data_IF_859445417890
#
_entry.id   IF_859445417890
#
_cell.length_a   1.000
_cell.length_b   1.000
_cell.length_c   1.000
_cell.angle_alpha   90.00
_cell.angle_beta   90.00
_cell.angle_gamma   90.00
#
_symmetry.space_group_name_H-M   'P 1'
#
loop_
_entity.id
_entity.type
_entity.pdbx_description
1 polymer ?
#
# COMPACT_ATOMS: atom_id res chain seq x y z
N UNK A 1 -7.79 -2.71 18.58
CA UNK A 1 -7.70 -1.51 17.35
C UNK A 1 -7.27 -0.43 18.05
N UNK A 2 -6.35 0.10 17.70
CA UNK A 2 -5.78 1.56 17.80
C UNK A 2 -6.46 2.69 17.27
N UNK A 3 -6.37 4.19 17.38
CA UNK A 3 -7.43 4.75 16.51
C UNK A 3 -7.04 4.98 15.34
N UNK A 4 -5.67 5.15 14.63
CA UNK A 4 -5.84 4.41 13.39
C UNK A 4 -6.06 3.58 12.65
N UNK A 5 -6.08 2.61 12.87
CA UNK A 5 -7.47 1.44 12.72
C UNK A 5 -8.30 1.95 12.39
N UNK A 6 -9.39 2.02 13.75
CA UNK A 6 -10.89 2.27 13.91
C UNK A 6 -11.30 3.33 13.26
N UNK A 7 -10.17 4.62 12.72
CA UNK A 7 -10.56 5.73 11.49
C UNK A 7 -10.49 5.18 10.04
N UNK A 8 -9.10 4.59 9.44
CA UNK A 8 -9.01 4.30 8.57
C UNK A 8 -9.69 3.25 7.99
N UNK A 9 -9.31 2.15 8.98
CA UNK A 9 -10.46 0.66 8.06
C UNK A 9 -11.67 0.97 7.66
N UNK A 10 -12.54 1.59 8.09
CA UNK A 10 -14.05 1.74 7.96
C UNK A 10 -14.09 2.62 6.35
N UNK A 11 -13.08 3.75 5.95
CA UNK A 11 -13.56 4.81 4.99
C UNK A 11 -12.39 4.03 4.51
N UNK A 12 -11.25 3.23 3.98
CA UNK A 12 -10.60 2.23 3.42
C UNK A 12 -11.19 1.17 2.50
N UNK A 13 -12.59 0.69 3.12
CA UNK A 13 -12.89 -0.11 2.55
C UNK A 13 -14.15 0.38 1.53
N UNK A 14 -14.57 1.21 1.87
CA UNK A 14 -15.06 2.48 0.92
C UNK A 14 -14.33 2.59 -0.09
N UNK A 15 -15.19 3.19 -1.19
CA UNK A 15 -14.41 3.99 -2.26
C UNK A 15 -13.86 4.78 -2.49
N UNK A 16 -13.23 5.62 -1.09
CA UNK A 16 -12.10 6.48 -0.84
C UNK A 16 -11.48 6.05 -1.22
N UNK A 17 -10.31 7.34 -1.59
CA UNK A 17 -8.96 6.76 -1.30
C UNK A 17 -8.63 7.82 -0.20
N UNK A 18 -7.75 7.38 0.57
CA UNK A 18 -7.57 8.10 1.84
C UNK A 18 -5.81 8.62 2.07
N UNK A 19 -5.84 9.70 3.10
CA UNK A 19 -4.36 9.81 3.43
C UNK A 19 -4.50 10.30 4.74
N UNK A 20 -3.32 9.29 5.42
CA UNK A 20 -3.54 9.20 6.50
C UNK A 20 -1.88 9.71 7.40
N UNK A 21 -2.22 10.57 8.18
CA UNK A 21 -0.95 11.47 9.24
C UNK A 21 -1.14 11.00 10.23
N UNK A 22 -0.32 9.87 10.70
CA UNK A 22 -0.36 9.41 12.01
C UNK A 22 1.66 8.69 12.58
N UNK A 23 1.70 9.04 13.58
CA UNK A 23 3.27 8.50 13.94
C UNK A 23 3.76 7.19 13.83
N UNK A 24 4.90 7.00 13.63
CA UNK A 24 5.28 5.26 13.85
C UNK A 24 5.34 4.35 14.92
N UNK A 25 4.66 3.04 14.73
CA UNK A 25 4.22 2.76 15.41
C UNK A 25 2.81 2.33 15.79
N UNK A 26 1.84 3.55 15.31
CA UNK A 26 0.77 3.54 15.89
C UNK A 26 -0.65 2.23 15.00
N UNK A 27 0.41 1.74 14.63
CA UNK A 27 -0.34 0.25 13.79
C UNK A 27 -1.27 0.62 12.23
N UNK A 28 -0.44 1.83 11.40
CA UNK A 28 -0.95 1.82 10.41
C UNK A 28 -0.74 0.51 9.30
N UNK A 29 0.21 -0.78 9.70
CA UNK A 29 0.32 -1.53 8.78
C UNK A 29 -0.96 -2.56 8.63
N UNK A 30 -1.63 -2.59 10.03
CA UNK A 30 -2.63 -3.09 9.78
C UNK A 30 -3.96 -2.18 9.48
N UNK A 31 -4.34 -1.07 9.73
CA UNK A 31 -5.19 -0.23 9.42
C UNK A 31 -5.05 -0.12 7.69
N UNK A 32 -4.18 -0.64 6.64
CA UNK A 32 -4.15 -0.88 5.18
C UNK A 32 -3.91 -2.41 5.06
N UNK A 33 -3.42 -3.18 5.85
CA UNK A 33 -3.92 -4.17 5.24
C UNK A 33 -5.28 -5.45 5.50
N UNK A 34 -5.66 -5.02 6.54
CA UNK A 34 -6.96 -5.55 6.58
C UNK A 34 -8.35 -5.24 5.36
N UNK A 35 -8.42 -3.98 5.36
CA UNK A 35 -8.94 -3.40 4.36
C UNK A 35 -8.92 -3.85 2.83
N UNK A 36 -7.31 -4.26 2.68
CA UNK A 36 -6.51 -4.54 1.41
C UNK A 36 -7.42 -5.76 1.19
N UNK A 37 -7.08 -6.89 2.32
CA UNK A 37 -7.18 -8.60 2.65
C UNK A 37 -8.97 -8.67 2.19
N UNK A 38 -9.78 -7.82 3.38
CA UNK A 38 -10.99 -7.87 2.94
C UNK A 38 -11.77 -7.32 1.41
N UNK A 39 -11.17 -6.52 0.85
CA UNK A 39 -11.60 -5.96 -0.41
C UNK A 39 -10.84 -7.13 -1.70
N UNK A 40 -10.04 -7.45 -1.56
CA UNK A 40 -9.42 -8.88 -2.30
C UNK A 40 -10.26 -10.13 -2.35
N UNK A 41 -10.46 -10.50 -1.31
CA UNK A 41 -11.10 -11.59 -0.85
C UNK A 41 -12.74 -11.62 -1.28
N UNK A 42 -12.94 -10.64 -1.74
CA UNK A 42 -14.71 -9.90 -2.26
C UNK A 42 -14.60 -10.65 -3.62
N UNK A 43 -13.27 -10.30 -4.22
CA UNK A 43 -13.66 -10.66 -5.69
C UNK A 43 -13.46 -12.30 -6.37
N UNK A 44 -14.03 -12.49 -6.75
CA UNK A 44 -14.65 -13.86 -7.01
C UNK A 44 -12.90 -14.70 -7.42
N UNK A 45 -12.87 -16.06 -7.70
CA UNK A 45 -11.51 -16.08 -8.28
C UNK A 45 -10.89 -16.29 -9.62
N UNK A 46 -12.29 -16.80 -10.17
CA UNK A 46 -13.00 -16.57 -11.68
C UNK A 46 -12.85 -15.51 -12.23
N UNK A 47 -12.68 -14.44 -11.43
CA UNK A 47 -12.49 -13.66 -12.41
C UNK A 47 -10.96 -12.59 -12.05
N UNK A 48 -10.14 -13.38 -11.74
CA UNK A 48 -8.52 -13.11 -11.30
C UNK A 48 -8.10 -14.10 -12.32
N UNK A 49 -7.25 -13.41 -13.62
CA UNK A 49 -6.32 -14.27 -14.66
C UNK A 49 -5.06 -14.25 -14.05
N UNK A 50 -4.67 -14.98 -14.85
CA UNK A 50 -2.99 -14.93 -14.89
C UNK A 50 -2.25 -13.69 -14.70
N UNK A 51 -1.71 -13.05 -14.24
CA UNK A 51 -0.54 -12.06 -14.38
C UNK A 51 -1.13 -10.75 -13.90
N UNK A 52 -2.44 -11.11 -13.18
CA UNK A 52 -3.38 -9.77 -12.85
C UNK A 52 -2.77 -9.72 -11.62
N UNK A 53 -2.65 -8.38 -11.22
CA UNK A 53 -2.04 -7.62 -9.91
C UNK A 53 -3.13 -6.41 -9.63
N UNK A 54 -3.82 -6.91 -8.36
CA UNK A 54 -4.84 -6.53 -7.20
C UNK A 54 -4.28 -5.07 -6.59
N UNK A 55 -3.08 -5.44 -6.06
CA UNK A 55 -2.75 -4.66 -4.90
C UNK A 55 -1.05 -4.47 -5.26
N UNK A 56 -0.83 -3.36 -4.72
CA UNK A 56 0.52 -2.54 -4.78
C UNK A 56 0.83 -1.89 -3.69
N UNK A 57 2.21 -2.64 -2.42
CA UNK A 57 2.34 -1.74 -1.28
C UNK A 57 3.67 -1.51 -1.88
N UNK A 58 4.00 0.37 -1.75
CA UNK A 58 4.99 0.72 -1.74
C UNK A 58 6.17 1.08 -0.70
N UNK A 59 7.19 0.55 -0.48
CA UNK A 59 7.89 0.99 0.82
C UNK A 59 9.12 1.60 0.71
N UNK A 60 9.57 2.74 1.71
CA UNK A 60 10.91 3.16 1.87
C UNK A 60 12.02 2.61 1.17
N UNK A 61 12.60 1.34 2.18
CA UNK A 61 12.90 -0.03 2.45
C UNK A 61 12.89 -0.78 2.41
N UNK A 62 14.10 -1.75 2.14
CA UNK A 62 13.73 -3.03 2.31
C UNK A 62 13.12 -3.49 3.70
N UNK A 63 14.05 -2.98 4.61
CA UNK A 63 13.48 -3.90 5.33
C UNK A 63 11.87 -4.03 6.11
N UNK A 64 11.52 -2.16 5.48
CA UNK A 64 9.93 -2.34 5.95
C UNK A 64 9.60 -3.01 5.27
N UNK A 65 9.49 -3.14 3.51
CA UNK A 65 8.81 -4.12 2.60
C UNK A 65 8.84 -5.70 3.05
N UNK A 66 10.18 -5.80 3.47
CA UNK A 66 9.90 -7.41 4.01
C UNK A 66 9.52 -7.47 5.47
N UNK A 67 9.17 -6.69 6.07
CA UNK A 67 8.73 -6.55 7.31
C UNK A 67 7.17 -6.53 6.98
N UNK A 68 6.83 -6.29 6.04
CA UNK A 68 5.17 -5.97 5.32
C UNK A 68 4.78 -7.08 4.71
N UNK A 69 5.53 -7.56 4.24
CA UNK A 69 5.42 -9.11 3.79
C UNK A 69 5.55 -10.27 4.37
N UNK A 70 6.35 -10.23 5.49
CA UNK A 70 5.85 -11.54 6.58
C UNK A 70 4.55 -11.31 7.54
N UNK A 71 4.47 -9.86 7.87
CA UNK A 71 2.87 -10.00 8.34
C UNK A 71 2.16 -10.10 7.46
N UNK A 72 2.13 -10.03 6.04
CA UNK A 72 1.40 -10.04 5.08
C UNK A 72 1.19 -12.22 5.21
N UNK A 73 2.40 -12.42 5.11
CA UNK A 73 2.22 -14.32 5.20
C UNK A 73 1.98 -15.26 6.00
N UNK A 74 1.91 -13.86 7.52
CA UNK A 74 1.25 -14.72 8.83
C UNK A 74 -0.55 -14.80 8.61
N UNK A 75 -1.14 -13.61 7.86
CA UNK A 75 -2.53 -13.61 7.45
C UNK A 75 -2.50 -14.73 6.45
N UNK A 76 -2.07 -14.90 4.97
CA UNK A 76 -1.93 -16.23 3.94
C UNK A 76 -2.09 -17.30 4.54
N UNK A 77 -1.43 -17.76 6.16
CA UNK A 77 -1.08 -19.08 6.60
C UNK A 77 -2.10 -19.32 7.56
N UNK A 78 -3.44 -18.60 8.14
CA UNK A 78 -4.47 -18.26 8.75
C UNK A 78 -5.88 -18.64 7.65
N UNK A 79 -5.61 -17.67 6.65
CA UNK A 79 -6.91 -17.54 5.75
C UNK A 79 -7.44 -18.87 4.83
N UNK A 80 -8.78 -19.07 4.64
CA UNK A 80 -9.38 -20.11 4.25
C UNK A 80 -8.57 -20.53 2.47
N UNK A 81 -8.06 -21.22 2.15
CA UNK A 81 -7.52 -21.93 0.75
C UNK A 81 -8.00 -21.86 -0.09
N UNK A 82 -9.19 -21.17 -0.30
CA UNK A 82 -10.39 -20.62 -1.26
C UNK A 82 -9.58 -19.07 -2.00
N UNK A 83 -9.80 -18.39 -0.92
CA UNK A 83 -8.82 -17.19 -0.92
C UNK A 83 -7.30 -17.04 -1.26
N UNK A 84 -6.46 -18.07 -0.78
CA UNK A 84 -5.05 -17.89 -1.23
C UNK A 84 -5.03 -17.35 -2.68
N UNK A 85 -5.66 -17.94 -3.80
CA UNK A 85 -4.85 -17.21 -5.39
C UNK A 85 -5.14 -15.56 -5.36
N UNK A 86 -6.40 -15.32 -4.97
CA UNK A 86 -6.63 -13.80 -5.26
C UNK A 86 -5.31 -13.43 -4.13
N UNK A 87 -4.89 -13.67 -2.81
CA UNK A 87 -4.09 -13.27 -1.65
C UNK A 87 -2.24 -13.46 -2.02
N UNK A 88 -1.86 -13.93 -2.90
CA UNK A 88 -0.69 -14.86 -3.37
C UNK A 88 -0.12 -13.63 -3.62
N UNK A 89 1.58 -13.38 -2.78
CA UNK A 89 1.94 -11.93 -2.57
C UNK A 89 3.88 -12.19 -3.39
N UNK A 90 3.76 -11.39 -3.79
CA UNK A 90 5.61 -11.53 -3.97
C UNK A 90 6.61 -10.13 -3.53
N UNK A 91 7.56 -10.31 -2.91
CA UNK A 91 8.52 -9.15 -2.19
C UNK A 91 9.53 -8.74 -3.71
N UNK A 92 9.38 -7.06 -3.81
CA UNK A 92 10.38 -6.85 -5.17
C UNK A 92 11.19 -5.79 -4.21
N UNK A 93 12.41 -6.21 -4.06
CA UNK A 93 13.09 -5.38 -3.13
C UNK A 93 14.72 -5.59 -4.35
N UNK A 94 15.53 -4.51 -4.28
CA UNK A 94 16.69 -4.34 -5.27
C UNK A 94 17.87 -5.25 -4.17
N UNK A 95 18.92 -5.29 -4.84
CA UNK A 95 20.34 -5.79 -4.56
C UNK A 95 19.89 -7.41 -4.05
N UNK A 96 18.95 -7.81 -3.98
CA UNK A 96 18.92 -9.52 -3.85
C UNK A 96 19.01 -10.53 -4.96
N UNK A 97 18.45 -9.98 -5.96
CA UNK A 97 18.35 -10.48 -7.66
C UNK A 97 18.08 -9.83 -8.30
N UNK A 98 18.42 -10.09 -9.50
CA UNK A 98 17.95 -9.51 -10.99
C UNK A 98 17.25 -9.28 -11.45
N UNK A 99 16.82 -8.38 -12.27
CA UNK A 99 15.60 -7.71 -12.69
C UNK A 99 14.98 -8.88 -13.66
N UNK A 100 15.85 -9.56 -14.19
CA UNK A 100 15.21 -11.00 -14.89
C UNK A 100 14.85 -12.22 -14.49
N UNK A 101 15.64 -12.23 -13.17
CA UNK A 101 15.48 -13.18 -12.21
C UNK A 101 14.13 -13.22 -11.44
N UNK A 102 13.88 -11.73 -11.37
CA UNK A 102 12.24 -11.54 -10.50
C UNK A 102 11.05 -11.25 -12.06
N UNK A 103 11.33 -10.90 -13.26
CA UNK A 103 10.38 -11.60 -13.94
C UNK A 103 10.35 -12.62 -14.22
N UNK A 104 11.67 -13.40 -14.22
CA UNK A 104 11.30 -15.20 -13.94
C UNK A 104 10.22 -15.73 -13.11
N UNK A 105 10.27 -15.01 -11.75
CA UNK A 105 9.87 -15.54 -10.48
C UNK A 105 8.21 -15.45 -10.87
N UNK A 106 8.23 -13.87 -10.97
CA UNK A 106 6.83 -13.71 -11.26
C UNK A 106 5.85 -14.41 -12.55
N UNK A 107 6.63 -14.88 -13.62
CA UNK A 107 5.63 -15.98 -14.24
C UNK A 107 5.67 -17.07 -14.01
N UNK A 108 6.26 -17.84 -13.11
CA UNK A 108 6.17 -18.57 -12.80
C UNK A 108 5.12 -19.19 -11.76
N UNK A 109 5.46 -17.56 -10.20
CA UNK A 109 4.59 -17.69 -9.18
C UNK A 109 3.39 -17.15 -9.58
N UNK A 110 3.37 -16.29 -10.51
CA UNK A 110 2.17 -15.34 -10.59
C UNK A 110 1.07 -14.74 -9.44
N UNK A 111 1.94 -14.22 -8.71
CA UNK A 111 1.64 -13.03 -7.31
C UNK A 111 0.37 -12.12 -7.98
N UNK A 112 -0.37 -11.88 -7.03
CA UNK A 112 -1.47 -10.67 -7.06
C UNK A 112 -1.41 -9.82 -6.23
N UNK A 113 -0.77 -10.17 -5.52
CA UNK A 113 -0.18 -8.92 -4.68
C UNK A 113 1.53 -8.89 -4.77
N UNK A 114 1.93 -7.00 -4.71
CA UNK A 114 3.15 -6.73 -4.62
C UNK A 114 3.42 -6.57 -4.07
N UNK A 115 5.16 -6.16 -3.02
CA UNK A 115 5.25 -5.31 -1.93
C UNK A 115 6.95 -5.04 -2.10
N UNK A 116 6.70 -4.27 -2.01
CA UNK A 116 8.50 -3.79 -2.44
C UNK A 116 8.86 -2.16 -2.47
N UNK A 117 10.25 -1.88 -2.97
CA UNK A 117 10.95 -0.64 -2.66
C UNK A 117 10.94 0.26 -4.13
N UNK A 118 10.70 1.53 -4.60
CA UNK A 118 10.09 1.99 -5.39
C UNK A 118 11.02 1.73 -6.98
N UNK A 119 12.48 1.47 -6.58
CA UNK A 119 13.04 1.26 -7.85
C UNK A 119 13.12 0.12 -8.11
N UNK A 120 12.49 -0.99 -7.81
CA UNK A 120 12.62 -2.16 -8.22
C UNK A 120 11.08 -2.59 -8.12
N UNK A 121 10.00 -2.12 -8.12
CA UNK A 121 8.40 -2.49 -8.36
C UNK A 121 8.82 -1.51 -10.23
N UNK A 122 9.08 -0.05 -9.73
CA UNK A 122 9.57 0.95 -11.32
C UNK A 122 10.07 0.19 -12.20
N UNK A 123 11.41 -0.60 -11.99
CA UNK A 123 11.87 -1.41 -12.64
C UNK A 123 11.21 -2.59 -13.56
N UNK A 124 10.41 -2.99 -13.11
CA UNK A 124 9.62 -4.22 -13.00
C UNK A 124 7.89 -3.83 -14.17
N UNK A 125 7.60 -3.03 -13.55
CA UNK A 125 6.55 -2.40 -14.22
C UNK A 125 6.00 -1.70 -15.33
N UNK A 126 7.39 -1.25 -15.73
CA UNK A 126 7.84 -0.44 -17.19
C UNK A 126 9.01 -1.13 -17.81
N UNK A 127 9.15 -2.36 -17.54
CA UNK A 127 10.07 -3.09 -18.55
C UNK A 127 9.13 -4.06 -19.82
N UNK A 128 9.44 -3.77 -21.16
CA UNK A 128 8.17 -4.50 -21.87
C UNK A 128 8.12 -6.03 -21.76
N UNK A 129 9.35 -6.48 -20.98
CA UNK A 129 9.32 -8.03 -21.02
C UNK A 129 8.25 -8.56 -19.28
N UNK A 130 7.61 -8.09 -18.68
CA UNK A 130 6.88 -7.55 -17.74
C UNK A 130 5.84 -8.63 -17.77
N UNK A 131 5.43 -9.62 -17.35
CA UNK A 131 3.82 -10.52 -17.11
C UNK A 131 3.28 -9.46 -16.63
N UNK A 132 3.15 -8.87 -15.54
CA UNK A 132 2.34 -7.63 -15.18
C UNK A 132 1.15 -7.30 -15.89
N UNK A 133 -0.24 -7.38 -15.20
CA UNK A 133 -1.33 -6.73 -15.61
C UNK A 133 -1.98 -6.40 -14.82
N UNK A 134 -1.70 -4.64 -14.79
CA UNK A 134 -2.07 -3.60 -14.20
C UNK A 134 -3.43 -3.25 -14.14
N UNK A 135 -4.41 -3.66 -15.15
CA UNK A 135 -5.61 -3.24 -15.10
C UNK A 135 -6.38 -3.34 -14.14
N UNK A 136 -6.27 -4.93 -13.89
CA UNK A 136 -7.25 -5.54 -12.38
C UNK A 136 -6.89 -4.54 -10.94
N UNK A 137 -5.95 -3.74 -11.00
CA UNK A 137 -5.78 -3.25 -9.84
C UNK A 137 -6.69 -2.38 -9.21
N UNK A 138 -6.89 -3.04 -7.77
CA UNK A 138 -7.85 -2.68 -7.04
C UNK A 138 -7.36 -1.32 -6.18
N UNK A 139 -6.17 -1.98 -5.52
CA UNK A 139 -5.39 -0.84 -4.25
C UNK A 139 -3.63 -0.69 -4.54
N UNK A 140 -3.71 0.97 -4.16
CA UNK A 140 -1.95 0.98 -4.39
C UNK A 140 -2.02 1.80 -3.23
N UNK A 141 -1.36 1.09 -1.78
CA UNK A 141 -0.53 1.79 -1.07
C UNK A 141 0.48 2.20 -0.39
N UNK A 142 1.12 3.65 -0.24
CA UNK A 142 2.46 3.61 0.22
C UNK A 142 2.84 4.27 1.26
N UNK A 143 3.72 3.32 1.77
CA UNK A 143 3.78 3.77 3.16
C UNK A 143 4.83 4.41 3.86
N UNK A 144 4.87 5.22 4.75
CA UNK A 144 6.34 6.09 4.90
C UNK A 144 6.16 6.94 3.51
N UNK A 145 5.07 7.78 3.21
CA UNK A 145 5.39 8.76 1.84
C UNK A 145 6.37 9.77 1.89
N UNK A 146 6.56 10.05 3.14
CA UNK A 146 7.29 11.23 3.38
C UNK A 146 8.54 10.98 3.47
N UNK A 147 9.17 9.44 3.89
CA UNK A 147 10.48 9.04 3.58
C UNK A 147 10.96 8.68 2.04
N UNK A 148 9.78 7.92 1.85
CA UNK A 148 10.04 7.88 0.08
C UNK A 148 10.06 9.08 -0.37
N UNK A 149 9.81 10.50 -0.63
CA UNK A 149 10.10 11.43 -0.83
C UNK A 149 11.44 11.86 -0.56
N UNK A 150 11.83 12.02 1.08
CA UNK A 150 13.27 12.17 1.34
C UNK A 150 14.34 11.44 0.79
N UNK A 151 14.31 10.48 0.27
CA UNK A 151 15.34 9.93 -0.39
C UNK A 151 14.70 9.69 -1.45
N UNK A 152 14.10 10.82 -2.53
CA UNK A 152 14.18 11.20 -3.70
C UNK A 152 13.64 10.12 -4.86
N UNK A 153 12.74 9.41 -4.28
CA UNK A 153 11.99 8.55 -5.25
C UNK A 153 10.49 8.93 -6.00
N UNK A 154 10.35 10.12 -6.33
CA UNK A 154 9.23 11.23 -6.50
C UNK A 154 9.12 10.69 -8.22
N UNK A 155 10.84 10.74 -8.85
CA UNK A 155 10.15 9.84 -10.31
C UNK A 155 9.87 8.91 -10.56
N UNK A 156 10.18 7.93 -10.00
CA UNK A 156 10.14 6.35 -9.53
C UNK A 156 8.79 6.21 -9.61
N UNK A 157 8.13 6.66 -8.03
CA UNK A 157 6.51 6.89 -7.58
C UNK A 157 5.75 7.56 -9.03
N UNK A 158 5.89 8.71 -9.32
CA UNK A 158 5.28 9.48 -10.48
C UNK A 158 5.66 8.37 -11.77
N UNK A 159 6.30 7.52 -12.11
CA UNK A 159 6.83 6.61 -13.19
C UNK A 159 5.40 5.02 -13.29
N UNK A 160 5.62 4.88 -11.47
CA UNK A 160 4.78 3.77 -11.32
C UNK A 160 3.35 4.25 -11.62
N UNK A 161 3.11 5.20 -10.80
CA UNK A 161 1.24 5.74 -10.75
C UNK A 161 1.24 6.15 -11.84
N UNK A 162 1.66 6.65 -12.58
CA UNK A 162 1.62 6.83 -14.39
C UNK A 162 1.02 5.80 -15.01
N UNK A 163 1.71 4.02 -15.00
CA UNK A 163 1.41 2.94 -15.26
C UNK A 163 -0.04 2.38 -15.05
N UNK A 164 -0.19 2.84 -13.66
CA UNK A 164 -1.33 2.17 -13.33
C UNK A 164 -2.87 2.80 -13.50
N UNK A 165 -3.72 1.91 -13.72
CA UNK A 165 -5.24 2.57 -13.72
C UNK A 165 -6.15 3.38 -12.77
N UNK A 166 -6.91 4.63 -13.21
CA UNK A 166 -7.09 5.35 -12.58
C UNK A 166 -7.95 5.08 -11.60
N UNK A 167 -8.80 4.42 -11.92
CA UNK A 167 -10.12 3.24 -11.27
C UNK A 167 -9.13 2.53 -10.07
N UNK A 168 -8.64 2.63 -9.31
CA UNK A 168 -7.91 1.95 -7.87
C UNK A 168 -8.53 2.91 -6.93
N UNK A 169 -8.16 2.22 -5.66
CA UNK A 169 -8.10 2.98 -4.16
C UNK A 169 -6.71 3.65 -3.74
N UNK A 170 -6.30 4.45 -3.57
CA UNK A 170 -5.01 4.72 -3.09
C UNK A 170 -4.56 4.95 -1.54
N UNK A 171 -3.98 4.46 -0.84
CA UNK A 171 -3.66 4.68 0.50
C UNK A 171 -2.57 5.57 1.02
N UNK A 172 -2.53 6.59 1.11
CA UNK A 172 -0.65 7.37 1.46
C UNK A 172 -0.71 7.11 3.30
N UNK A 173 0.09 7.04 3.81
CA UNK A 173 0.00 6.56 4.98
C UNK A 173 1.55 7.71 5.44
N UNK A 174 1.69 8.25 6.24
CA UNK A 174 3.06 9.37 6.46
C UNK A 174 2.76 9.81 7.89
N UNK A 175 3.90 9.92 8.48
CA UNK A 175 4.16 10.10 9.53
C UNK A 175 4.14 12.03 9.71
N UNK A 176 4.56 12.64 8.16
CA UNK A 176 4.66 14.22 8.14
C UNK A 176 3.65 14.50 6.81
N UNK A 177 3.19 15.84 7.12
CA UNK A 177 2.79 16.42 5.91
C UNK A 177 3.79 17.06 5.18
N UNK A 178 4.66 16.78 3.88
CA UNK A 178 5.53 17.95 3.16
C UNK A 178 4.56 18.57 2.17
N UNK A 179 5.15 19.49 1.57
CA UNK A 179 4.78 20.19 0.21
C UNK A 179 4.55 19.29 -1.29
N UNK A 180 6.05 18.44 -0.87
CA UNK A 180 6.21 17.43 -2.12
C UNK A 180 5.56 16.62 -1.82
N UNK A 181 4.67 15.85 -0.48
CA UNK A 181 3.94 15.07 -0.31
C UNK A 181 2.48 15.38 -0.93
N UNK A 182 1.85 16.92 -0.60
CA UNK A 182 0.96 17.85 -0.87
C UNK A 182 0.63 17.58 -2.61
N UNK A 183 1.94 17.75 -3.28
CA UNK A 183 2.26 17.61 -4.82
C UNK A 183 1.36 16.11 -5.31
N UNK A 184 2.24 14.94 -4.52
CA UNK A 184 2.02 13.31 -4.47
C UNK A 184 0.58 13.13 -4.67
N UNK A 185 -0.12 13.67 -3.38
CA UNK A 185 -1.67 13.78 -3.29
C UNK A 185 -2.40 14.34 -4.60
N UNK A 186 -2.41 15.35 -4.68
CA UNK A 186 -3.07 15.83 -6.13
C UNK A 186 -2.67 15.17 -7.36
N UNK A 187 -1.72 14.48 -7.66
CA UNK A 187 -1.44 14.01 -9.04
C UNK A 187 -1.89 12.16 -8.87
N UNK A 188 -1.64 11.59 -7.44
CA UNK A 188 -1.65 10.19 -7.40
C UNK A 188 -2.77 9.86 -6.92
N UNK A 189 -4.19 10.38 -6.15
CA UNK A 189 -4.97 10.07 -5.45
C UNK A 189 -6.06 11.14 -5.89
N UNK A 190 -7.23 10.25 -5.41
CA UNK A 190 -8.88 11.21 -6.04
C UNK A 190 -9.49 11.32 -5.04
N UNK A 191 -9.99 13.06 -5.04
CA UNK A 191 -10.74 13.43 -3.86
C UNK A 191 -10.19 12.33 -2.36
N UNK A 192 -9.12 12.83 -1.79
CA UNK A 192 -8.98 11.69 -0.62
C UNK A 192 -9.40 12.08 0.61
N UNK A 193 -10.23 11.18 1.69
CA UNK A 193 -10.21 11.57 2.93
C UNK A 193 -8.69 11.86 3.46
N UNK A 194 -8.81 12.70 3.76
CA UNK A 194 -7.34 13.43 4.91
C UNK A 194 -7.64 12.77 6.55
N UNK A 195 -7.21 12.04 6.91
CA UNK A 195 -7.24 11.42 8.74
C UNK A 195 -6.16 11.86 8.90
N UNK A 196 -6.31 12.85 10.23
CA UNK A 196 -4.53 13.17 11.04
C UNK A 196 -5.26 12.32 12.61
N UNK A 197 -4.12 11.33 13.06
CA UNK A 197 -4.43 10.73 14.49
C UNK A 197 -3.07 11.23 15.15
N UNK A 198 -2.76 12.29 15.92
CA UNK A 198 -2.10 12.89 17.06
C UNK A 198 -2.21 11.84 17.98
N UNK A 199 -1.25 11.62 18.45
CA UNK A 199 -1.36 10.73 20.04
C UNK A 199 -0.60 12.12 20.94
N UNK A 200 -1.08 12.66 22.01
CA UNK A 200 -1.15 13.77 22.45
C UNK A 200 -0.31 12.85 24.09
N UNK A 201 0.69 12.96 24.23
CA UNK A 201 1.50 12.85 25.46
C UNK A 201 1.24 13.35 26.87
N UNK A 202 -0.04 12.94 27.67
CA UNK A 202 -0.10 14.52 28.65
C UNK A 202 1.05 13.60 29.76
N UNK A 203 1.80 15.09 30.10
CA UNK A 203 2.35 14.90 31.15
C UNK A 203 2.19 14.89 32.56
N UNK A 204 0.66 13.88 32.70
CA UNK A 204 0.72 13.85 33.60
C UNK A 204 -0.75 12.57 33.56
N UNK A 205 0.15 11.35 33.43
CA UNK A 205 -0.46 9.77 33.55
C UNK A 205 -1.82 9.60 33.47
N UNK A 206 -2.50 9.98 32.37
CA UNK A 206 -3.85 10.00 31.87
C UNK A 206 -3.90 10.43 30.23
N UNK A 207 -3.83 9.09 29.75
CA UNK A 207 -4.16 8.87 28.34
C UNK A 207 -5.21 9.33 27.87
N UNK A 208 -5.97 10.70 27.70
CA UNK A 208 -6.77 11.38 27.21
C UNK A 208 -6.72 10.81 25.18
N UNK A 209 -7.25 10.14 24.82
CA UNK A 209 -7.37 10.00 23.76
C UNK A 209 -8.06 10.99 22.88
N UNK A 210 -7.65 11.50 22.04
CA UNK A 210 -7.87 12.69 21.03
C UNK A 210 -8.53 11.73 19.59
N UNK A 211 -9.40 12.41 19.79
CA UNK A 211 -10.56 11.29 18.16
C UNK A 211 -10.20 12.01 16.78
N UNK A 212 -10.03 10.97 16.17
CA UNK A 212 -9.11 11.46 14.90
C UNK A 212 -9.86 12.53 13.76
N UNK A 213 -9.32 13.96 13.35
CA UNK A 213 -10.47 15.13 12.74
C UNK A 213 -10.35 14.36 11.65
N UNK A 214 -11.61 14.42 10.96
CA UNK A 214 -11.50 14.11 9.30
C UNK A 214 -11.19 15.70 8.56
N UNK A 215 -10.54 15.99 7.77
CA UNK A 215 -11.05 16.82 6.80
C UNK A 215 -11.36 16.22 5.59
N UNK A 216 -12.70 17.03 5.25
CA UNK A 216 -13.08 16.69 3.83
C UNK A 216 -12.97 18.25 2.96
N UNK A 217 -11.69 17.85 1.96
CA UNK A 217 -11.73 18.65 0.64
C UNK A 217 -12.84 19.17 0.42
N UNK A 218 -13.42 20.33 0.68
CA UNK A 218 -14.48 21.29 -0.35
C UNK A 218 -14.12 20.91 -1.89
#
# INVERSE_FOLDING_TARGET
MTPVQASVIPLFLTNKDVVVEAVTGSGKTLAFLIPMIERLAKIPASDVKRGDILAIIICPTRELATQIFEIFQGFQAVLPEDLLPQLSSSLLIGGTSSVSNDISTLKSTTPTILIGTPGRLHEIITSPSSPLKLKSLEMLIMDEADRLLDMGFKEKLSGIINALPRQRRTGLFSATMTDALSELIRTGLRNPVHIVVKVTSLKSGVEQRIPARFELNS
#
